data_IF_283587589883
#
_entry.id   IF_283587589883
#
_cell.length_a   1.000
_cell.length_b   1.000
_cell.length_c   1.000
_cell.angle_alpha   90.00
_cell.angle_beta   90.00
_cell.angle_gamma   90.00
#
_symmetry.space_group_name_H-M   'P 1'
#
loop_
_entity.id
_entity.type
_entity.pdbx_description
1 polymer ?
#
# COMPACT_ATOMS: atom_id res chain seq x y z
N UNK A 1 2.42 5.29 -12.94
CA UNK A 1 4.04 4.62 -12.52
C UNK A 1 4.08 3.13 -13.48
N UNK A 2 5.28 3.65 -13.33
CA UNK A 2 6.12 2.02 -14.75
C UNK A 2 6.32 1.14 -13.74
N UNK A 3 5.93 -0.10 -12.83
CA UNK A 3 6.04 -1.05 -12.10
C UNK A 3 6.93 -2.26 -12.40
N UNK A 4 7.12 -2.00 -13.84
CA UNK A 4 8.00 -3.24 -14.16
C UNK A 4 9.86 -2.87 -13.89
N UNK A 5 9.97 -1.72 -13.46
CA UNK A 5 11.41 -1.34 -12.87
C UNK A 5 11.89 -1.95 -11.46
N UNK A 6 11.07 -1.67 -10.60
CA UNK A 6 11.11 -2.19 -9.21
C UNK A 6 11.33 -3.49 -8.73
N UNK A 7 10.39 -4.44 -9.66
CA UNK A 7 10.42 -5.86 -9.59
C UNK A 7 11.83 -6.45 -10.56
N UNK A 8 12.21 -6.13 -11.54
CA UNK A 8 13.84 -6.01 -11.98
C UNK A 8 14.80 -6.61 -11.10
N UNK A 9 14.77 -5.65 -10.06
CA UNK A 9 15.68 -4.99 -9.22
C UNK A 9 16.18 -6.09 -7.75
N UNK A 10 14.81 -6.52 -7.30
CA UNK A 10 14.57 -7.88 -6.50
C UNK A 10 14.73 -8.68 -6.98
N UNK A 11 15.25 -10.09 -5.81
CA UNK A 11 15.78 -11.42 -6.31
C UNK A 11 14.25 -12.12 -5.86
N UNK A 12 13.31 -12.25 -6.09
CA UNK A 12 12.24 -13.46 -5.71
C UNK A 12 12.58 -13.71 -4.20
N UNK A 13 11.15 -13.28 -3.84
CA UNK A 13 11.35 -13.37 -1.78
C UNK A 13 11.87 -12.70 -1.13
N UNK A 14 12.10 -11.77 -1.42
CA UNK A 14 12.99 -10.33 -0.42
C UNK A 14 11.56 -9.24 -0.52
N UNK A 15 10.61 -8.88 -1.71
CA UNK A 15 9.54 -8.02 -1.70
C UNK A 15 8.33 -8.77 -2.06
N UNK A 16 6.98 -8.38 -1.12
CA UNK A 16 5.92 -9.31 -1.09
C UNK A 16 4.59 -7.89 -1.21
N UNK A 17 3.93 -8.05 -2.03
CA UNK A 17 2.77 -6.81 -2.26
C UNK A 17 1.39 -7.59 -1.37
N UNK A 18 0.92 -6.97 -0.39
CA UNK A 18 -0.38 -6.92 0.13
C UNK A 18 -1.61 -6.52 -0.29
N UNK A 19 -2.20 -6.65 -1.17
CA UNK A 19 -3.48 -6.30 -1.88
C UNK A 19 -5.30 -6.71 -1.75
N UNK A 20 -5.90 -6.13 -1.57
CA UNK A 20 -7.43 -6.41 -1.66
C UNK A 20 -7.89 -6.91 -3.06
N UNK A 21 -7.55 -6.00 -3.86
CA UNK A 21 -7.97 -5.82 -5.55
C UNK A 21 -7.24 -6.61 -6.50
N UNK A 22 -6.51 -8.00 -6.66
CA UNK A 22 -5.64 -8.40 -6.97
C UNK A 22 -6.29 -8.55 -8.19
N UNK A 23 -7.70 -8.83 -9.44
CA UNK A 23 -7.61 -8.77 -10.50
C UNK A 23 -7.16 -7.03 -11.15
N UNK A 24 -7.34 -6.02 -10.68
CA UNK A 24 -6.87 -4.88 -10.87
C UNK A 24 -5.65 -4.78 -10.90
N UNK A 25 -4.52 -5.33 -10.00
CA UNK A 25 -2.87 -5.51 -9.79
C UNK A 25 -2.43 -5.80 -11.06
N UNK A 26 -3.36 -7.76 -11.50
CA UNK A 26 -2.92 -8.05 -12.77
C UNK A 26 -3.13 -7.59 -13.90
N UNK A 27 -4.61 -6.97 -13.74
CA UNK A 27 -4.51 -6.18 -15.59
C UNK A 27 -3.41 -4.88 -15.22
N UNK A 28 -2.98 -4.28 -14.13
CA UNK A 28 -1.90 -3.29 -14.78
C UNK A 28 -0.72 -3.98 -14.73
N UNK A 29 0.02 -4.96 -14.63
CA UNK A 29 1.02 -5.49 -14.77
C UNK A 29 1.20 -7.02 -15.06
N UNK A 30 1.45 -7.27 -16.62
CA UNK A 30 1.96 -9.14 -16.32
C UNK A 30 2.53 -9.98 -15.73
N UNK A 31 3.76 -9.00 -14.91
CA UNK A 31 4.81 -9.80 -14.28
C UNK A 31 4.09 -10.11 -12.82
N UNK A 32 3.28 -9.84 -12.90
CA UNK A 32 2.18 -10.19 -11.47
C UNK A 32 1.47 -11.43 -11.64
N UNK A 33 1.59 -11.93 -12.97
CA UNK A 33 0.74 -13.41 -13.13
C UNK A 33 1.45 -14.52 -12.64
N UNK A 34 3.21 -14.79 -12.46
CA UNK A 34 3.52 -15.73 -11.95
C UNK A 34 4.24 -16.12 -10.75
N UNK A 35 3.40 -15.80 -9.70
CA UNK A 35 2.88 -16.85 -8.88
C UNK A 35 4.03 -16.55 -7.44
N UNK A 36 4.32 -15.14 -7.01
CA UNK A 36 5.12 -15.02 -5.70
C UNK A 36 4.46 -13.97 -4.97
N UNK A 37 2.99 -14.09 -4.32
CA UNK A 37 2.39 -13.00 -3.60
C UNK A 37 1.35 -14.08 -2.64
N UNK A 38 1.35 -13.23 -2.06
CA UNK A 38 0.74 -13.46 -0.40
C UNK A 38 -0.01 -12.73 0.00
N UNK A 39 -1.52 -12.64 0.42
CA UNK A 39 -2.42 -11.92 0.96
C UNK A 39 -2.92 -11.56 2.07
N UNK A 40 -3.36 -10.64 2.31
CA UNK A 40 -4.24 -10.37 3.63
C UNK A 40 -5.05 -9.24 3.65
N UNK A 41 -6.05 -9.52 4.57
CA UNK A 41 -7.28 -8.05 4.97
C UNK A 41 -7.42 -8.41 5.98
N UNK A 42 -7.72 -6.86 5.77
CA UNK A 42 -8.51 -6.06 7.04
C UNK A 42 -10.18 -5.91 6.62
N UNK A 43 -10.73 -6.41 7.44
CA UNK A 43 -12.30 -5.83 7.77
C UNK A 43 -12.56 -5.76 9.13
N UNK A 44 -13.22 -4.53 9.53
CA UNK A 44 -14.08 -4.05 10.51
C UNK A 44 -15.60 -4.98 11.00
N UNK A 45 -15.88 -5.49 9.97
CA UNK A 45 -16.82 -6.66 9.81
C UNK A 45 -16.46 -7.42 9.42
N UNK A 46 -16.26 -8.58 10.46
CA UNK A 46 -15.76 -10.34 9.81
C UNK A 46 -16.32 -10.95 8.91
N UNK A 47 -15.11 -11.58 7.84
CA UNK A 47 -15.90 -11.91 6.70
C UNK A 47 -17.30 -12.60 6.77
N UNK A 48 -18.69 -12.10 6.17
CA UNK A 48 -19.96 -13.00 5.60
C UNK A 48 -19.27 -14.55 5.79
N UNK A 49 -19.93 -15.63 5.93
CA UNK A 49 -19.86 -17.12 5.90
C UNK A 49 -20.27 -17.40 4.62
N UNK A 50 -21.04 -17.21 4.23
CA UNK A 50 -21.02 -17.10 2.68
C UNK A 50 -19.71 -16.73 1.98
N UNK A 51 -18.98 -15.56 1.93
CA UNK A 51 -18.06 -15.09 1.42
C UNK A 51 -17.19 -15.91 1.82
N UNK A 52 -16.84 -16.56 2.99
CA UNK A 52 -15.92 -17.59 3.59
C UNK A 52 -15.53 -19.02 3.14
N UNK A 53 -16.98 -19.09 2.05
CA UNK A 53 -17.28 -20.34 1.45
C UNK A 53 -17.20 -20.20 -0.21
N UNK A 54 -17.34 -18.85 -0.38
CA UNK A 54 -17.19 -18.83 -1.77
C UNK A 54 -15.64 -18.09 -2.17
N UNK A 55 -14.68 -17.41 -1.51
CA UNK A 55 -13.19 -17.05 -1.25
C UNK A 55 -12.69 -18.71 -0.71
N UNK A 56 -12.91 -19.75 -1.12
CA UNK A 56 -11.33 -20.68 -1.10
C UNK A 56 -10.47 -19.96 -1.59
N UNK A 57 -9.96 -18.91 -0.87
CA UNK A 57 -8.66 -18.41 -0.88
C UNK A 57 -7.75 -19.68 -0.05
N UNK A 58 -6.66 -19.64 -0.61
CA UNK A 58 -5.63 -20.24 0.37
C UNK A 58 -5.56 -20.26 1.54
N UNK A 59 -6.03 -20.87 2.53
CA UNK A 59 -5.79 -20.56 3.99
C UNK A 59 -4.13 -20.73 4.91
N UNK A 60 -3.67 -20.69 3.34
CA UNK A 60 -2.11 -20.66 3.46
C UNK A 60 -0.78 -19.71 3.09
N UNK A 61 -2.15 -18.65 2.57
CA UNK A 61 -1.46 -17.21 1.83
C UNK A 61 -1.56 -16.87 3.43
N UNK A 62 -0.38 -16.04 3.89
CA UNK A 62 -0.26 -15.42 5.31
C UNK A 62 -0.24 -13.55 4.70
N UNK A 63 -1.50 -13.04 6.11
CA UNK A 63 -1.88 -11.87 6.08
C UNK A 63 -0.33 -10.94 6.51
N UNK A 64 -0.41 -9.68 6.03
CA UNK A 64 0.74 -8.46 6.73
C UNK A 64 0.94 -8.72 8.58
N UNK A 65 -0.54 -8.78 9.03
CA UNK A 65 -0.97 -8.87 10.02
C UNK A 65 -0.11 -10.44 11.16
N UNK A 66 -0.37 -11.44 10.01
CA UNK A 66 0.35 -13.03 10.32
C UNK A 66 2.01 -13.10 10.31
N UNK A 67 2.27 -12.38 9.20
CA UNK A 67 4.02 -11.80 9.06
C UNK A 67 4.17 -10.67 9.89
N UNK A 68 4.11 -9.93 10.37
CA UNK A 68 4.37 -8.69 11.38
C UNK A 68 3.78 -9.49 12.58
N UNK A 69 3.11 -10.77 12.95
CA UNK A 69 2.99 -10.81 14.17
C UNK A 69 4.19 -12.26 14.55
N UNK A 70 4.43 -13.08 13.17
CA UNK A 70 5.34 -13.66 13.16
C UNK A 70 6.57 -13.18 13.15
N UNK A 71 7.23 -12.31 12.89
CA UNK A 71 7.95 -11.86 12.52
C UNK A 71 8.72 -12.00 11.43
N UNK A 72 7.89 -12.88 10.24
CA UNK A 72 8.38 -13.33 9.20
C UNK A 72 8.18 -11.91 8.00
N UNK A 73 7.88 -10.94 8.49
CA UNK A 73 8.05 -9.92 6.88
C UNK A 73 9.26 -9.90 6.10
N UNK A 74 8.80 -9.72 4.37
CA UNK A 74 9.61 -9.93 4.00
C UNK A 74 10.26 -8.64 3.97
N UNK A 75 11.66 -8.15 3.10
CA UNK A 75 12.61 -6.98 3.04
C UNK A 75 11.52 -5.58 2.16
N UNK A 76 10.96 -6.05 1.88
CA UNK A 76 10.13 -4.77 1.02
C UNK A 76 8.30 -5.33 1.38
N UNK A 77 7.34 -4.57 1.87
CA UNK A 77 6.04 -4.83 1.57
C UNK A 77 5.43 -3.85 0.93
N UNK A 78 4.30 -3.91 0.38
CA UNK A 78 3.93 -3.30 -0.38
C UNK A 78 2.23 -3.14 0.16
N UNK A 79 1.57 -2.22 1.05
CA UNK A 79 0.29 -2.46 1.09
C UNK A 79 -0.53 -1.65 -0.01
N UNK A 80 -1.54 -2.11 -0.63
CA UNK A 80 -2.43 -1.17 -1.23
C UNK A 80 -3.83 -1.45 -0.66
N UNK A 81 -4.73 -0.23 -0.38
CA UNK A 81 -6.01 -0.45 -0.31
C UNK A 81 -6.48 -1.38 -0.83
N UNK A 82 -7.89 -1.42 -0.76
CA UNK A 82 -9.23 -2.03 -1.71
C UNK A 82 -9.59 -0.11 -2.28
N UNK A 83 -9.23 -0.15 -3.53
CA UNK A 83 -9.90 1.03 -3.96
C UNK A 83 -11.44 1.49 -4.35
N UNK A 84 -11.82 0.13 -4.88
CA UNK A 84 -13.20 -0.07 -5.32
C UNK A 84 -13.70 -0.42 -4.92
N UNK A 85 -15.41 -0.52 -4.81
CA UNK A 85 -16.90 -0.67 -4.75
C UNK A 85 -16.97 -1.98 -5.28
N UNK A 86 -16.65 -1.88 -6.51
CA UNK A 86 -16.96 -3.26 -7.54
C UNK A 86 -15.27 -3.97 -7.42
N UNK A 87 -15.44 -4.66 -6.14
CA UNK A 87 -14.63 -5.77 -5.94
C UNK A 87 -15.91 -6.84 -5.56
N UNK A 88 -15.83 -7.84 -6.67
CA UNK A 88 -16.15 -9.02 -6.91
C UNK A 88 -16.61 -9.86 -5.67
N UNK A 89 -15.71 -9.74 -4.28
CA UNK A 89 -15.26 -10.20 -3.11
C UNK A 89 -15.91 -9.14 -2.11
N UNK A 90 -16.94 -8.31 -2.18
CA UNK A 90 -17.76 -7.68 -1.89
C UNK A 90 -16.95 -7.09 -0.57
N UNK A 91 -15.67 -6.42 -0.67
CA UNK A 91 -14.74 -5.33 0.37
C UNK A 91 -15.52 -3.89 -0.01
N UNK A 92 -15.62 -3.35 1.32
CA UNK A 92 -15.76 -1.80 1.29
C UNK A 92 -14.53 -1.25 0.58
N UNK A 93 -13.98 -0.54 -0.24
CA UNK A 93 -13.10 0.41 -0.08
C UNK A 93 -12.77 1.17 1.04
N UNK A 94 -11.68 1.17 1.56
CA UNK A 94 -10.81 1.16 2.56
C UNK A 94 -9.55 2.06 2.17
N UNK A 95 -9.15 3.28 1.23
CA UNK A 95 -8.79 3.83 1.00
C UNK A 95 -9.67 6.03 1.46
N UNK A 96 -8.23 7.11 1.17
CA UNK A 96 -9.30 8.21 1.78
C UNK A 96 -10.10 9.03 0.31
N UNK A 97 -10.07 8.13 -0.74
CA UNK A 97 -10.84 8.01 -2.23
C UNK A 97 -12.21 8.52 -2.04
N UNK A 98 -12.52 9.63 -2.39
CA UNK A 98 -14.01 9.80 -2.31
C UNK A 98 -14.82 8.65 -3.69
N UNK A 99 -15.99 8.14 -3.53
CA UNK A 99 -17.03 7.83 -2.26
C UNK A 99 -16.50 7.52 -1.10
N UNK A 100 -15.29 6.73 -0.67
CA UNK A 100 -15.17 6.12 0.40
C UNK A 100 -14.98 7.04 2.12
N UNK A 101 -15.35 6.53 2.62
CA UNK A 101 -15.05 6.53 4.12
C UNK A 101 -13.75 6.79 4.41
N UNK A 102 -12.76 8.53 4.70
CA UNK A 102 -11.62 8.40 5.06
C UNK A 102 -11.09 7.64 6.18
N UNK A 103 -12.59 7.08 7.51
CA UNK A 103 -12.62 6.43 8.59
C UNK A 103 -11.63 5.30 8.40
N UNK A 104 -12.51 4.65 7.03
CA UNK A 104 -12.03 3.20 7.08
C UNK A 104 -10.49 3.28 6.12
N UNK A 105 -9.96 4.15 5.48
CA UNK A 105 -8.35 4.44 5.62
C UNK A 105 -7.91 4.65 5.92
N UNK A 106 -8.51 5.39 7.07
CA UNK A 106 -7.50 5.57 8.26
C UNK A 106 -7.30 4.42 9.28
N UNK A 107 -8.39 3.60 9.24
CA UNK A 107 -8.53 2.56 10.18
C UNK A 107 -7.43 1.24 9.39
N UNK A 108 -7.45 1.71 8.12
CA UNK A 108 -5.82 0.60 7.74
C UNK A 108 -4.77 0.83 7.60
N UNK A 109 -4.27 2.25 7.58
CA UNK A 109 -3.01 2.84 8.28
C UNK A 109 -2.61 2.81 10.04
N UNK A 110 -4.13 2.94 10.78
CA UNK A 110 -3.90 2.28 11.96
C UNK A 110 -3.34 1.26 12.25
N UNK A 111 -4.43 0.23 11.60
CA UNK A 111 -3.85 -1.63 11.93
C UNK A 111 -2.46 -1.76 11.51
N UNK A 112 -2.02 -1.32 10.51
CA UNK A 112 -0.61 -1.39 9.50
C UNK A 112 0.26 -0.90 10.43
N UNK A 113 0.22 0.13 10.89
CA UNK A 113 1.26 0.47 12.16
C UNK A 113 1.34 -0.07 13.52
N UNK A 114 -0.05 -0.45 13.95
CA UNK A 114 0.12 -1.14 15.36
C UNK A 114 0.63 -2.41 15.10
N UNK A 115 0.27 -3.46 14.15
CA UNK A 115 0.76 -4.61 13.52
C UNK A 115 2.27 -4.30 13.56
N UNK A 116 3.29 -3.82 12.44
CA UNK A 116 4.51 -3.17 12.63
C UNK A 116 4.65 -3.09 13.93
N UNK A 117 4.45 -1.73 14.64
CA UNK A 117 4.85 -1.63 15.97
C UNK A 117 4.90 -2.79 16.91
N UNK A 118 4.24 -3.70 17.10
CA UNK A 118 4.25 -4.91 17.49
C UNK A 118 4.91 -6.18 17.19
N UNK A 119 5.39 -6.02 16.23
CA UNK A 119 6.01 -6.77 15.25
C UNK A 119 7.41 -7.68 16.37
N UNK A 120 8.34 -8.24 16.13
CA UNK A 120 9.75 -8.54 16.37
C UNK A 120 10.64 -8.05 15.36
N UNK A 121 10.03 -7.41 14.28
CA UNK A 121 10.84 -6.70 13.16
C UNK A 121 10.70 -4.95 13.59
N UNK A 122 10.33 -4.44 14.51
CA UNK A 122 9.76 -3.28 14.37
C UNK A 122 10.94 -2.24 14.68
N UNK A 123 12.08 -3.21 15.49
CA UNK A 123 13.46 -2.21 15.52
C UNK A 123 14.57 -2.20 14.57
N UNK A 124 13.71 -2.61 13.50
CA UNK A 124 14.98 -2.68 12.29
C UNK A 124 13.58 -2.52 10.66
N UNK A 125 12.85 -1.92 10.98
CA UNK A 125 11.65 -1.54 10.15
C UNK A 125 11.30 0.14 10.11
N UNK A 126 10.83 0.26 8.41
CA UNK A 126 10.19 1.26 8.05
C UNK A 126 9.26 1.42 7.68
N UNK A 127 8.17 2.23 8.19
CA UNK A 127 6.65 2.73 7.30
C UNK A 127 6.75 3.50 6.89
N UNK A 128 6.36 3.91 5.32
CA UNK A 128 6.46 4.63 4.14
C UNK A 128 5.37 4.93 3.92
N UNK A 129 4.40 5.96 4.61
CA UNK A 129 3.18 6.37 3.72
C UNK A 129 3.14 7.31 3.18
N UNK A 130 2.62 7.16 1.86
CA UNK A 130 2.52 8.17 1.05
C UNK A 130 1.05 8.22 0.16
N UNK A 131 0.68 9.04 0.05
CA UNK A 131 -0.62 9.37 -0.98
C UNK A 131 -0.30 9.71 -2.34
N UNK A 132 -0.69 8.81 -3.39
CA UNK A 132 -0.44 9.10 -4.36
C UNK A 132 -1.13 10.15 -5.50
N UNK A 133 -1.86 11.11 -4.53
CA UNK A 133 -2.78 12.35 -5.50
C UNK A 133 -2.69 13.32 -4.57
N UNK A 134 -3.72 13.90 -5.06
CA UNK A 134 -4.30 15.60 -4.05
C UNK A 134 -5.38 15.81 -3.80
N UNK A 135 -6.49 14.84 -4.12
CA UNK A 135 -7.56 14.95 -4.09
C UNK A 135 -8.31 15.84 -4.60
N UNK A 136 -7.84 16.57 -5.56
CA UNK A 136 -8.09 18.05 -5.95
C UNK A 136 -7.99 19.10 -5.20
N UNK A 137 -7.65 19.15 -4.17
CA UNK A 137 -7.37 20.03 -2.85
C UNK A 137 -6.66 21.19 -3.25
N UNK A 138 -6.50 22.27 -3.18
CA UNK A 138 -5.47 23.28 -3.06
C UNK A 138 -4.23 23.39 -2.62
N UNK A 139 -3.23 23.21 -2.95
CA UNK A 139 -1.56 23.85 -2.52
C UNK A 139 -0.95 24.71 -3.39
N UNK A 140 -0.54 25.72 -2.11
CA UNK A 140 -0.18 26.82 -2.41
C UNK A 140 1.41 27.00 -3.07
N UNK A 141 2.00 25.65 -3.37
CA UNK A 141 3.28 25.68 -3.80
C UNK A 141 3.49 24.73 -5.31
N UNK A 142 3.90 25.94 -6.19
CA UNK A 142 3.55 25.65 -7.28
C UNK A 142 4.54 24.66 -7.88
N UNK A 143 4.23 23.10 -8.45
CA UNK A 143 4.97 21.94 -8.83
C UNK A 143 6.07 22.67 -9.82
N UNK A 144 7.96 21.95 -9.50
CA UNK A 144 8.40 22.35 -9.79
C UNK A 144 8.88 20.98 -11.00
N UNK A 145 9.80 22.23 -12.05
CA UNK A 145 9.93 21.15 -13.17
C UNK A 145 11.29 19.83 -12.90
N UNK A 146 9.98 18.76 -13.69
CA UNK A 146 10.72 17.20 -13.19
C UNK A 146 11.59 17.16 -14.40
N UNK A 147 12.48 16.28 -14.55
CA UNK A 147 13.22 15.30 -15.99
C UNK A 147 12.06 14.68 -16.52
N UNK A 148 11.48 14.55 -17.20
CA UNK A 148 10.91 13.49 -17.65
C UNK A 148 11.19 13.34 -19.38
N UNK A 149 10.83 12.43 -20.14
CA UNK A 149 11.67 12.27 -21.67
C UNK A 149 10.54 12.99 -22.59
N UNK A 150 8.78 12.88 -22.23
CA UNK A 150 8.19 14.07 -22.63
C UNK A 150 7.70 14.95 -21.50
N UNK A 151 9.11 16.07 -21.95
CA UNK A 151 9.22 17.38 -20.95
C UNK A 151 8.12 18.50 -21.59
N UNK A 152 7.35 18.20 -22.71
CA UNK A 152 6.28 18.90 -22.91
C UNK A 152 5.00 18.51 -22.34
N UNK A 153 4.80 17.09 -22.08
CA UNK A 153 3.71 17.22 -21.27
C UNK A 153 3.94 16.43 -19.84
N UNK A 154 5.21 16.49 -19.81
CA UNK A 154 5.36 15.73 -18.54
C UNK A 154 6.43 16.34 -18.02
N UNK A 155 6.99 17.35 -18.27
CA UNK A 155 8.24 18.13 -17.91
C UNK A 155 8.06 19.34 -16.12
N UNK A 156 7.24 18.76 -15.66
CA UNK A 156 7.19 19.28 -14.10
C UNK A 156 6.72 17.57 -13.14
N UNK A 157 6.57 17.79 -11.67
CA UNK A 157 5.84 16.97 -11.15
C UNK A 157 4.38 17.48 -10.58
N UNK A 158 3.71 16.76 -10.46
CA UNK A 158 2.54 16.96 -9.88
C UNK A 158 2.80 17.88 -8.64
N UNK A 159 1.64 18.08 -8.26
CA UNK A 159 1.32 19.30 -6.96
C UNK A 159 1.59 17.67 -5.75
N UNK A 160 2.42 18.90 -4.65
CA UNK A 160 2.48 17.46 -3.22
C UNK A 160 1.26 17.29 -2.97
N UNK A 161 1.80 16.32 -1.67
CA UNK A 161 1.29 15.20 -1.42
C UNK A 161 1.80 14.69 -0.32
N UNK A 162 0.85 14.31 0.84
CA UNK A 162 1.71 13.66 2.55
C UNK A 162 2.59 12.68 2.36
N UNK A 163 3.72 12.81 2.72
CA UNK A 163 4.40 11.34 2.86
C UNK A 163 4.74 11.68 4.71
N UNK A 164 4.72 10.50 5.01
CA UNK A 164 4.96 10.10 6.62
C UNK A 164 5.66 9.22 6.68
N UNK A 165 6.79 9.28 7.26
CA UNK A 165 8.06 8.13 7.30
C UNK A 165 7.59 7.97 9.13
N UNK A 166 7.36 6.35 9.51
CA UNK A 166 7.60 5.98 11.02
C UNK A 166 8.61 4.88 10.93
N UNK A 167 9.18 4.79 12.07
CA UNK A 167 10.48 4.10 12.30
C UNK A 167 11.11 4.49 13.83
N UNK A 168 11.61 3.80 14.76
CA UNK A 168 12.45 3.89 15.89
C UNK A 168 13.76 4.16 15.56
N UNK A 169 14.14 5.00 14.16
CA UNK A 169 15.26 5.54 13.80
C UNK A 169 14.85 7.00 13.23
N UNK A 170 13.90 7.49 13.34
CA UNK A 170 13.77 8.92 13.09
C UNK A 170 13.07 9.47 14.05
N UNK A 171 13.46 10.67 14.53
CA UNK A 171 13.61 11.33 14.94
C UNK A 171 11.77 11.61 15.54
N UNK A 172 11.87 11.86 16.35
CA UNK A 172 9.96 11.94 16.64
C UNK A 172 9.91 13.60 16.55
N UNK A 173 8.58 14.08 15.86
CA UNK A 173 8.31 15.22 15.49
C UNK A 173 9.14 16.33 14.58
N UNK A 174 9.94 15.25 13.84
CA UNK A 174 11.03 16.08 12.81
C UNK A 174 10.26 16.14 11.61
N UNK A 175 10.46 16.97 10.16
CA UNK A 175 9.84 17.64 9.21
C UNK A 175 11.74 17.08 8.53
N UNK A 176 11.49 16.46 7.52
CA UNK A 176 12.48 16.86 6.42
C UNK A 176 12.03 17.36 5.29
N UNK A 177 13.12 18.46 5.38
CA UNK A 177 12.80 18.80 3.49
C UNK A 177 14.50 18.82 3.40
N UNK A 178 14.30 17.81 1.88
CA UNK A 178 15.17 17.70 1.05
C UNK A 178 15.33 18.89 -0.05
N UNK A 179 16.29 19.96 -0.11
CA UNK A 179 16.47 20.86 -1.11
C UNK A 179 17.00 20.62 -2.35
#
# INVERSE_FOLDING_TARGET
>A
MNYGRILRSYSAGRLCWYCFDIPTLRLADPHYAAGHHRFGYFSKTGLSWKTKLEIRVDARAASFLADAASGSLPSVSWIDPAFTSFNPLGFRPNDDHAPADIVDGHDLVLAVYDALAASPAWERSLLVLVYEERGGFYDHVPPPRAPDDDPEMFGRYGVRVPAIVVSPWVEPRSVSQSS
#
